data_IF_897027938932
#
_entry.id   IF_897027938932
#
_cell.length_a   1.000
_cell.length_b   1.000
_cell.length_c   1.000
_cell.angle_alpha   90.00
_cell.angle_beta   90.00
_cell.angle_gamma   90.00
#
_symmetry.space_group_name_H-M   'P 1'
#
loop_
_entity.id
_entity.type
_entity.pdbx_description
1 polymer ?
#
# COMPACT_ATOMS: atom_id res chain seq x y z
N UNK A 1 13.28 -45.88 17.53
CA UNK A 1 12.70 -44.51 17.22
C UNK A 1 13.51 -43.40 17.67
N UNK A 2 14.27 -43.10 16.47
CA UNK A 2 15.51 -42.44 16.73
C UNK A 2 15.06 -40.71 16.69
N UNK A 3 15.30 -40.05 18.46
CA UNK A 3 14.86 -39.22 18.38
C UNK A 3 15.54 -38.03 17.87
N UNK A 4 16.80 -38.36 17.14
CA UNK A 4 17.36 -37.05 16.39
C UNK A 4 16.01 -37.06 15.14
N UNK A 5 15.91 -37.70 14.51
CA UNK A 5 14.52 -37.90 13.41
C UNK A 5 12.98 -36.85 13.86
N UNK A 6 12.83 -37.40 15.35
CA UNK A 6 11.53 -36.52 15.97
C UNK A 6 11.81 -35.31 16.18
N UNK A 7 13.21 -34.69 16.84
CA UNK A 7 13.54 -33.33 16.73
C UNK A 7 13.67 -32.70 15.40
N UNK A 8 14.00 -33.30 14.43
CA UNK A 8 14.57 -32.99 12.70
C UNK A 8 12.84 -32.30 12.37
N UNK A 9 11.70 -33.39 12.77
CA UNK A 9 10.67 -32.73 12.61
C UNK A 9 9.37 -32.48 12.63
N UNK A 10 9.98 -32.05 14.50
CA UNK A 10 9.14 -31.11 14.98
C UNK A 10 10.02 -29.59 14.42
N UNK A 11 10.76 -29.48 14.36
CA UNK A 11 11.56 -28.10 14.06
C UNK A 11 10.93 -28.01 12.71
N UNK A 12 11.25 -28.50 11.38
CA UNK A 12 10.42 -28.33 10.48
C UNK A 12 9.04 -28.06 10.58
N UNK A 13 7.86 -28.68 11.04
CA UNK A 13 6.58 -28.63 11.02
C UNK A 13 6.69 -27.05 11.62
N UNK A 14 7.23 -26.66 12.89
CA UNK A 14 7.16 -25.41 13.65
C UNK A 14 7.05 -24.49 12.31
N UNK A 15 8.40 -24.36 11.67
CA UNK A 15 9.22 -23.29 10.78
C UNK A 15 7.53 -23.24 9.54
N UNK A 16 7.53 -24.33 9.11
CA UNK A 16 5.92 -24.82 8.03
C UNK A 16 5.21 -23.78 8.48
N UNK A 17 4.70 -23.66 9.40
CA UNK A 17 3.59 -23.29 10.38
C UNK A 17 3.63 -21.53 10.36
N UNK A 18 4.45 -21.03 10.27
CA UNK A 18 4.86 -19.28 10.00
C UNK A 18 4.56 -19.53 8.86
N UNK A 19 4.94 -19.72 7.91
CA UNK A 19 4.64 -19.58 6.13
C UNK A 19 2.96 -19.35 5.64
N UNK A 20 2.20 -20.32 6.20
CA UNK A 20 0.65 -20.20 6.30
C UNK A 20 -0.11 -19.04 7.17
N UNK A 21 0.61 -18.11 8.12
CA UNK A 21 0.25 -16.98 8.95
C UNK A 21 0.22 -16.05 8.06
N UNK A 22 1.51 -15.84 7.23
CA UNK A 22 1.74 -14.82 6.18
C UNK A 22 0.89 -14.86 5.00
N UNK A 23 -0.55 -15.62 4.83
CA UNK A 23 -1.37 -15.57 3.34
C UNK A 23 -1.97 -13.88 3.72
N UNK A 24 -1.21 -12.88 4.42
CA UNK A 24 -1.66 -11.71 3.78
C UNK A 24 -2.29 -11.40 2.62
N UNK A 25 -3.64 -11.58 2.75
CA UNK A 25 -4.60 -10.86 1.33
C UNK A 25 -4.26 -9.53 1.69
N UNK A 26 -3.48 -8.61 1.61
CA UNK A 26 -3.78 -7.31 1.90
C UNK A 26 -3.97 -7.03 0.35
N UNK A 27 -5.00 -7.08 -0.05
CA UNK A 27 -6.14 -6.54 -1.64
C UNK A 27 -5.66 -5.02 -1.13
N UNK A 28 -4.57 -4.13 -0.94
CA UNK A 28 -4.87 -2.82 -1.23
C UNK A 28 -4.91 -3.04 -2.72
N UNK A 29 -5.21 -2.14 -3.14
CA UNK A 29 -5.97 -1.85 -4.77
C UNK A 29 -4.84 -0.88 -5.15
N UNK A 30 -3.64 -1.55 -5.11
CA UNK A 30 -2.41 -1.02 -5.81
C UNK A 30 -2.60 0.20 -6.46
N UNK A 31 -3.82 0.40 -7.36
CA UNK A 31 -3.55 1.77 -7.79
C UNK A 31 -3.48 2.93 -6.48
N UNK A 32 -3.70 2.62 -5.63
CA UNK A 32 -3.59 4.23 -4.51
C UNK A 32 -2.44 4.19 -4.24
N UNK A 33 -1.77 2.98 -3.90
CA UNK A 33 0.01 3.53 -3.59
C UNK A 33 0.66 4.36 -5.13
N UNK A 34 0.01 3.55 -6.68
CA UNK A 34 0.53 4.33 -7.83
C UNK A 34 -0.22 5.94 -7.65
N UNK A 35 -1.20 6.54 -7.22
CA UNK A 35 -1.54 7.07 -7.27
C UNK A 35 -0.69 8.46 -6.49
N UNK A 36 -0.53 7.77 -5.26
CA UNK A 36 0.54 8.65 -4.02
C UNK A 36 1.92 8.77 -4.93
N UNK A 37 2.83 7.78 -5.10
CA UNK A 37 3.46 7.56 -6.11
C UNK A 37 3.86 8.55 -7.33
N UNK A 38 2.92 8.51 -8.08
CA UNK A 38 2.58 9.61 -9.17
C UNK A 38 2.65 10.94 -8.66
N UNK A 39 1.91 11.30 -7.60
CA UNK A 39 1.98 12.83 -7.36
C UNK A 39 2.77 13.49 -6.68
N UNK A 40 3.58 12.28 -5.93
CA UNK A 40 5.57 12.82 -5.47
C UNK A 40 6.21 12.98 -6.67
N UNK A 41 5.87 12.26 -7.99
CA UNK A 41 6.61 13.24 -9.13
C UNK A 41 6.93 14.32 -9.46
N UNK A 42 8.10 15.10 -8.42
CA UNK A 42 8.14 17.05 -8.69
C UNK A 42 8.25 17.17 -10.24
N UNK A 43 8.41 16.41 -11.36
CA UNK A 43 7.89 16.79 -12.86
C UNK A 43 6.39 16.84 -13.25
N UNK A 44 5.98 16.42 -12.07
CA UNK A 44 4.21 16.08 -12.13
C UNK A 44 3.28 14.87 -12.34
N UNK A 45 2.39 14.33 -11.85
CA UNK A 45 1.99 13.81 -11.65
C UNK A 45 1.55 12.94 -13.41
N UNK A 46 1.57 12.99 -14.60
CA UNK A 46 1.54 12.56 -15.54
C UNK A 46 2.39 12.71 -16.65
N UNK A 47 3.95 12.87 -15.86
CA UNK A 47 4.80 13.04 -16.79
C UNK A 47 5.72 11.82 -17.56
N UNK A 48 5.26 10.71 -16.80
CA UNK A 48 5.39 8.97 -17.20
C UNK A 48 3.99 8.20 -17.59
N UNK A 49 4.12 7.84 -18.08
CA UNK A 49 2.97 7.29 -19.24
C UNK A 49 2.41 6.55 -18.56
N UNK A 50 2.81 5.31 -17.65
CA UNK A 50 2.53 4.94 -16.58
C UNK A 50 1.94 5.71 -15.65
N UNK A 51 1.73 6.75 -15.35
CA UNK A 51 0.95 7.50 -14.27
C UNK A 51 -0.33 8.15 -14.68
N UNK A 52 -0.24 8.28 -16.03
CA UNK A 52 -1.85 8.51 -17.04
C UNK A 52 -3.03 8.04 -16.62
N UNK A 53 -2.98 6.41 -16.73
CA UNK A 53 -4.00 5.86 -16.17
C UNK A 53 -4.55 5.95 -15.04
N UNK A 54 -3.44 5.78 -13.63
CA UNK A 54 -4.38 5.75 -12.40
C UNK A 54 -4.98 7.29 -11.73
N UNK A 55 -3.87 8.56 -12.46
CA UNK A 55 -4.45 10.00 -12.18
C UNK A 55 -5.34 10.57 -13.24
N UNK A 56 -5.56 9.89 -14.03
CA UNK A 56 -6.97 9.86 -14.56
C UNK A 56 -8.15 9.23 -13.80
N UNK A 57 -7.58 8.21 -13.74
CA UNK A 57 -8.71 7.97 -12.78
C UNK A 57 -8.76 8.30 -11.47
N UNK A 58 -7.60 8.78 -10.51
CA UNK A 58 -8.25 9.63 -9.01
C UNK A 58 -9.41 10.52 -9.57
N UNK A 59 -8.79 11.39 -10.82
CA UNK A 59 -9.72 12.93 -11.74
C UNK A 59 -10.98 12.24 -11.15
N UNK A 60 -11.40 11.15 -12.05
CA UNK A 60 -12.58 10.70 -12.09
C UNK A 60 -13.34 10.36 -10.90
N UNK A 61 -12.72 9.50 -10.34
CA UNK A 61 -13.38 9.41 -8.78
C UNK A 61 -13.63 10.65 -7.68
N UNK A 62 -12.83 11.54 -7.89
CA UNK A 62 -13.10 13.05 -7.35
C UNK A 62 -14.26 14.03 -7.92
N UNK A 63 -14.11 13.87 -9.55
CA UNK A 63 -15.38 14.19 -10.10
C UNK A 63 -16.60 13.70 -9.18
N UNK A 64 -16.61 12.69 -8.89
CA UNK A 64 -17.92 11.82 -8.46
C UNK A 64 -18.02 11.99 -6.88
N UNK A 65 -17.20 12.72 -5.96
CA UNK A 65 -17.45 13.01 -4.67
C UNK A 65 -16.64 11.87 -3.74
N UNK A 66 -16.21 10.75 -4.66
CA UNK A 66 -15.42 9.56 -4.04
C UNK A 66 -14.14 10.32 -3.02
N UNK A 67 -13.85 9.42 -2.05
CA UNK A 67 -12.47 10.09 -1.28
C UNK A 67 -11.07 9.88 -1.79
N UNK A 68 -10.61 10.08 -1.59
CA UNK A 68 -8.81 10.11 -1.73
C UNK A 68 -8.59 8.43 -1.83
N UNK A 69 -7.97 7.77 -2.61
CA UNK A 69 -7.62 6.36 -2.62
C UNK A 69 -6.63 6.40 -1.33
N UNK A 70 -7.36 4.80 -1.02
CA UNK A 70 -6.26 4.61 0.45
C UNK A 70 -5.38 3.50 -0.34
N UNK A 71 -3.93 3.86 0.36
CA UNK A 71 -2.83 3.09 -0.30
C UNK A 71 -2.57 1.96 1.27
N UNK A 72 -2.65 0.55 1.38
CA UNK A 72 -2.50 0.00 2.33
C UNK A 72 -1.40 -0.70 2.13
N UNK A 73 0.41 -0.26 2.00
CA UNK A 73 1.63 -0.81 1.88
C UNK A 73 2.58 -0.69 3.16
N UNK A 74 2.92 -1.82 3.27
CA UNK A 74 3.52 -1.41 4.63
C UNK A 74 4.43 -0.41 4.48
N UNK A 75 3.59 0.10 5.95
CA UNK A 75 4.21 1.55 6.84
C UNK A 75 3.37 2.79 6.35
N UNK A 76 2.02 2.91 5.25
CA UNK A 76 1.32 3.90 4.82
C UNK A 76 -0.10 3.62 5.05
N UNK A 77 0.11 4.75 5.85
CA UNK A 77 -1.56 4.90 6.15
C UNK A 77 -2.54 6.62 5.47
N UNK A 78 -2.42 6.10 4.55
CA UNK A 78 -2.96 8.00 3.71
C UNK A 78 -4.38 8.06 4.88
N UNK A 79 -4.85 8.22 5.81
CA UNK A 79 -5.52 8.44 6.95
C UNK A 79 -6.05 9.98 6.45
N UNK A 80 -6.53 10.62 5.54
CA UNK A 80 -7.00 11.91 5.04
C UNK A 80 -5.74 12.74 4.66
N UNK A 81 -6.18 13.65 3.57
CA UNK A 81 -4.97 14.48 3.98
C UNK A 81 -5.17 15.38 4.94
N UNK A 82 -4.00 16.16 5.54
CA UNK A 82 -3.61 16.94 6.62
C UNK A 82 -4.05 18.04 6.02
N UNK A 83 -4.60 19.33 6.48
CA UNK A 83 -4.71 20.59 6.64
C UNK A 83 -3.74 20.93 7.45
N UNK A 84 -2.83 21.75 7.05
CA UNK A 84 -2.44 22.71 7.88
C UNK A 84 -2.67 24.08 7.09
N UNK A 85 -3.24 25.19 8.26
CA UNK A 85 -3.42 26.48 7.94
C UNK A 85 -2.46 26.92 8.09
N UNK A 86 -1.81 27.93 7.05
CA UNK A 86 -0.97 28.75 7.26
C UNK A 86 -1.25 30.09 7.65
N UNK A 87 -1.18 30.56 9.01
CA UNK A 87 -1.62 31.60 9.30
C UNK A 87 -0.77 32.89 8.93
N UNK A 88 -1.28 33.83 7.59
CA UNK A 88 -0.98 34.85 7.13
C UNK A 88 -1.02 35.65 8.77
N UNK A 89 0.23 35.91 9.11
CA UNK A 89 0.51 37.33 9.74
C UNK A 89 0.35 38.37 9.05
N UNK A 90 -0.81 39.72 9.68
CA UNK A 90 -1.18 40.52 8.90
C UNK A 90 0.30 41.82 9.56
#
# INVERSE_FOLDING_TARGET
MNTSLVRAFVAAASLASFYLVFDGKARADDWGCQVILCLSNPGGPTQYAECRPPIEKLWRALAKGHSFPACSGVGFQASRPGYEPLMATA
#
